data_IF_135900594718
#
_entry.id   IF_135900594718
#
_cell.length_a   1.000
_cell.length_b   1.000
_cell.length_c   1.000
_cell.angle_alpha   90.00
_cell.angle_beta   90.00
_cell.angle_gamma   90.00
#
_symmetry.space_group_name_H-M   'P 1'
#
loop_
_entity.id
_entity.type
_entity.pdbx_description
1 polymer ?
#
# COMPACT_ATOMS: atom_id res chain seq x y z
N UNK A 1 -12.84 -15.99 8.25
CA UNK A 1 -12.05 -14.71 9.29
C UNK A 1 -11.55 -13.70 8.88
N UNK A 2 -12.48 -12.49 8.21
CA UNK A 2 -11.92 -11.48 7.82
C UNK A 2 -11.11 -9.97 8.58
N UNK A 3 -9.79 -10.07 8.06
CA UNK A 3 -9.31 -8.93 8.41
C UNK A 3 -9.74 -7.40 8.41
N UNK A 4 -10.21 -6.68 9.12
CA UNK A 4 -10.60 -5.44 9.02
C UNK A 4 -9.41 -4.42 8.60
N UNK A 5 -9.99 -3.53 7.36
CA UNK A 5 -8.83 -2.79 6.53
C UNK A 5 -9.67 -1.02 6.51
N UNK A 6 -9.09 -0.51 6.82
CA UNK A 6 -9.14 1.21 6.39
C UNK A 6 -9.66 1.13 4.53
N UNK A 7 -10.25 2.36 4.31
CA UNK A 7 -10.64 2.70 3.40
C UNK A 7 -9.51 3.20 2.47
N UNK A 8 -8.46 3.67 3.28
CA UNK A 8 -7.18 4.14 2.38
C UNK A 8 -5.97 3.02 2.49
N UNK A 9 -5.99 1.64 3.28
CA UNK A 9 -5.29 0.29 3.45
C UNK A 9 -5.68 -0.22 1.85
N UNK A 10 -7.14 -0.38 1.90
CA UNK A 10 -7.58 -0.96 0.46
C UNK A 10 -7.40 -0.10 -0.45
N UNK A 11 -7.50 0.86 -0.17
CA UNK A 11 -6.62 2.08 -1.84
C UNK A 11 -5.47 1.43 -2.45
N UNK A 12 -4.25 1.58 -0.96
CA UNK A 12 -2.94 1.37 -1.27
C UNK A 12 -2.82 0.16 -1.72
N UNK A 13 -3.88 -1.37 -0.88
CA UNK A 13 -3.22 -2.69 -1.33
C UNK A 13 -3.78 -2.94 -3.13
N UNK A 14 -5.08 -2.11 -3.42
CA UNK A 14 -5.33 -2.43 -4.73
C UNK A 14 -4.01 -1.28 -5.81
N UNK A 15 -3.47 -0.50 -5.05
CA UNK A 15 -2.20 -0.10 -6.08
C UNK A 15 -0.86 -1.02 -5.89
N UNK A 16 -0.79 -1.71 -4.78
CA UNK A 16 0.20 -2.73 -4.86
C UNK A 16 -0.26 -4.13 -5.59
N UNK A 17 -1.43 -4.10 -5.72
CA UNK A 17 -1.90 -5.24 -6.72
C UNK A 17 -1.62 -5.40 -7.89
N UNK A 18 -1.86 -4.13 -8.52
CA UNK A 18 -1.23 -3.43 -9.81
C UNK A 18 -0.11 -4.36 -10.21
N UNK A 19 0.91 -4.06 -9.09
CA UNK A 19 2.13 -3.96 -9.55
C UNK A 19 2.97 -3.72 -8.24
N UNK A 20 4.12 -4.53 -7.75
CA UNK A 20 5.12 -3.71 -6.66
C UNK A 20 5.34 -2.29 -6.78
N UNK A 21 5.70 -1.65 -5.45
CA UNK A 21 5.66 -0.12 -5.58
C UNK A 21 6.70 0.49 -4.60
N UNK A 22 7.55 1.23 -4.72
CA UNK A 22 7.66 2.29 -3.55
C UNK A 22 7.16 3.08 -2.86
N UNK A 23 6.90 3.22 -1.92
CA UNK A 23 6.18 4.52 -0.84
C UNK A 23 6.27 5.71 -1.67
N UNK A 24 6.78 6.20 -2.75
CA UNK A 24 7.52 7.47 -3.17
C UNK A 24 6.20 7.08 -4.82
N UNK A 25 6.29 6.09 -5.20
CA UNK A 25 5.34 5.97 -6.13
C UNK A 25 3.74 5.88 -5.96
N UNK A 26 3.60 4.83 -5.05
CA UNK A 26 2.20 5.16 -4.36
C UNK A 26 1.84 6.70 -3.91
N UNK A 27 2.48 7.08 -3.33
CA UNK A 27 2.17 8.50 -3.02
C UNK A 27 1.87 9.43 -4.83
N UNK A 28 2.86 9.13 -5.46
CA UNK A 28 2.42 9.84 -6.80
C UNK A 28 1.22 9.17 -7.70
N UNK A 29 1.28 8.13 -7.54
CA UNK A 29 -0.20 7.61 -8.00
C UNK A 29 -1.33 8.50 -7.17
N UNK A 30 -1.50 8.58 -5.98
CA UNK A 30 -2.80 8.94 -5.54
C UNK A 30 -2.79 10.26 -5.82
N UNK A 31 -1.62 10.87 -6.12
CA UNK A 31 -2.14 12.75 -6.85
C UNK A 31 -2.81 12.44 -7.94
N UNK A 32 -1.34 11.78 -8.79
CA UNK A 32 -1.87 11.85 -10.24
C UNK A 32 -3.50 11.07 -10.81
N UNK A 33 -3.85 10.28 -9.78
CA UNK A 33 -5.26 9.52 -9.89
C UNK A 33 -5.97 10.52 -9.48
N UNK A 34 -5.80 11.54 -8.35
CA UNK A 34 -6.61 12.14 -7.68
C UNK A 34 -7.80 11.36 -6.55
N UNK A 35 -6.60 10.43 -5.79
CA UNK A 35 -7.37 9.92 -4.97
C UNK A 35 -7.22 10.51 -3.75
N UNK A 36 -6.71 11.65 -3.50
CA UNK A 36 -7.08 12.24 -2.02
C UNK A 36 -8.36 13.08 -1.81
N UNK A 37 -8.76 13.15 -2.87
CA UNK A 37 -10.88 13.83 -2.35
C UNK A 37 -11.08 12.44 -1.72
N UNK A 38 -10.95 11.08 -1.93
CA UNK A 38 -11.47 9.96 -1.25
C UNK A 38 -10.59 9.60 -0.09
N UNK A 39 -9.66 9.82 0.27
CA UNK A 39 -8.89 9.92 1.53
C UNK A 39 -8.22 11.11 1.99
N UNK A 40 -7.84 10.90 3.09
CA UNK A 40 -7.29 12.17 3.50
C UNK A 40 -5.84 11.70 3.78
N UNK A 41 -4.91 11.31 2.68
CA UNK A 41 -3.73 10.58 2.31
C UNK A 41 -2.24 11.55 2.51
N UNK A 42 -2.00 11.74 3.65
CA UNK A 42 -0.45 12.76 3.90
C UNK A 42 0.55 12.32 3.39
N UNK A 43 1.87 12.87 3.24
CA UNK A 43 2.82 11.96 3.11
C UNK A 43 3.49 11.06 3.85
N UNK A 44 3.25 11.67 5.13
CA UNK A 44 3.80 10.44 6.17
C UNK A 44 2.74 9.32 6.22
N UNK A 45 1.61 9.81 6.32
CA UNK A 45 0.44 8.80 6.50
C UNK A 45 0.62 7.22 6.04
N UNK A 46 1.27 7.51 4.38
CA UNK A 46 1.16 6.38 3.47
C UNK A 46 2.58 5.35 4.11
N UNK A 47 3.78 5.77 4.48
CA UNK A 47 4.32 5.30 5.18
C UNK A 47 4.18 3.99 6.33
N UNK A 48 3.16 5.18 6.99
CA UNK A 48 2.76 4.81 8.31
C UNK A 48 1.29 3.61 8.17
N UNK A 49 0.77 3.87 6.73
CA UNK A 49 -0.66 2.68 6.19
C UNK A 49 0.60 1.27 5.20
N UNK A 50 1.21 1.72 5.10
CA UNK A 50 2.41 0.82 4.34
C UNK A 50 2.62 -0.39 5.96
N UNK A 51 3.40 0.39 6.29
CA UNK A 51 3.40 -0.24 7.87
C UNK A 51 3.27 -1.50 8.61
N UNK A 52 2.04 -0.73 8.72
CA UNK A 52 0.46 -1.53 9.14
C UNK A 52 0.31 -2.67 8.47
N UNK A 53 -0.03 -2.12 6.90
CA UNK A 53 -0.04 -3.48 6.13
C UNK A 53 0.97 -4.47 6.60
N UNK A 54 1.92 -4.47 6.48
CA UNK A 54 3.28 -4.85 6.58
C UNK A 54 3.12 -6.35 7.57
N UNK A 55 2.75 -5.41 8.92
CA UNK A 55 2.31 -6.08 10.58
C UNK A 55 1.07 -7.03 10.43
N UNK A 56 0.14 -6.35 9.53
CA UNK A 56 -0.78 -7.50 9.27
C UNK A 56 -0.73 -9.04 8.21
N UNK A 57 0.52 -8.84 7.37
CA UNK A 57 1.34 -9.43 6.75
C UNK A 57 0.38 -9.78 5.35
N UNK A 58 -0.40 -7.92 5.12
CA UNK A 58 -0.99 -8.19 3.72
C UNK A 58 0.12 -7.55 3.25
N UNK A 59 1.09 -6.94 3.15
CA UNK A 59 2.51 -6.46 2.19
C UNK A 59 3.22 -7.19 2.94
N UNK A 60 4.42 -7.17 2.00
CA UNK A 60 5.45 -7.70 2.22
C UNK A 60 6.76 -6.30 1.75
N UNK A 61 7.77 -6.49 2.10
CA UNK A 61 8.79 -4.91 1.49
C UNK A 61 9.96 -6.12 1.59
N UNK A 62 10.75 -5.43 0.06
CA UNK A 62 12.01 -5.65 0.14
C UNK A 62 12.50 -4.63 -0.48
N UNK A 63 14.43 -4.76 -0.06
CA UNK A 63 15.05 -3.68 -0.43
C UNK A 63 15.31 -3.10 -2.37
N UNK A 64 14.90 -2.21 -2.75
CA UNK A 64 15.13 -2.02 -3.90
C UNK A 64 16.64 -2.22 -4.39
N UNK A 65 16.97 -2.29 -5.77
CA UNK A 65 18.03 -2.02 -6.24
C UNK A 65 18.75 -0.77 -6.05
N UNK A 66 20.03 -0.83 -5.53
CA UNK A 66 20.97 0.88 -5.33
C UNK A 66 20.42 1.42 -4.64
N UNK A 67 19.72 1.19 -3.89
CA UNK A 67 18.98 2.72 -2.81
C UNK A 67 18.52 1.90 -1.41
N UNK A 68 18.22 2.88 -0.69
CA UNK A 68 17.77 1.94 0.79
C UNK A 68 16.49 2.47 0.05
N UNK A 69 15.91 2.48 -0.49
CA UNK A 69 14.36 2.55 -0.58
C UNK A 69 13.45 1.07 -0.92
N UNK A 70 12.93 0.85 -0.31
CA UNK A 70 11.97 -0.63 0.05
C UNK A 70 11.04 -0.68 -1.07
N UNK A 71 10.94 -1.78 -1.71
CA UNK A 71 9.28 -1.87 -2.54
C UNK A 71 8.69 -2.80 -1.92
N UNK A 72 7.64 -2.36 -2.02
CA UNK A 72 6.47 -2.87 -1.42
C UNK A 72 5.29 -3.84 -2.54
N UNK A 73 4.67 -5.48 -2.12
CA UNK A 73 4.30 -5.79 -2.85
C UNK A 73 3.37 -6.71 -1.93
N UNK A 74 1.65 -6.84 -2.88
CA UNK A 74 0.93 -7.23 -1.56
C UNK A 74 1.37 -8.66 -1.57
N UNK A 75 0.64 -9.39 -0.87
CA UNK A 75 0.63 -10.99 -0.27
C UNK A 75 -0.44 -11.40 -0.85
N UNK A 76 -0.35 -12.99 -0.91
CA UNK A 76 -1.77 -13.85 -1.31
C UNK A 76 -2.64 -13.31 0.18
N UNK A 77 -2.49 -13.27 1.05
CA UNK A 77 -3.79 -12.96 2.16
C UNK A 77 -4.02 -11.50 1.92
N UNK A 78 -2.81 -10.47 1.39
CA UNK A 78 -3.16 -9.06 0.96
C UNK A 78 -4.77 -9.38 -0.33
N UNK A 79 -4.53 -10.11 -1.14
CA UNK A 79 -5.20 -10.05 -2.11
C UNK A 79 -6.73 -10.94 -1.93
N UNK A 80 -6.54 -11.82 -1.61
CA UNK A 80 -7.95 -12.41 -0.32
C UNK A 80 -8.28 -11.03 0.30
N UNK A 81 -7.95 -10.62 0.93
CA UNK A 81 -8.73 -9.09 1.69
C UNK A 81 -9.17 -8.55 0.90
N UNK A 82 -8.77 -7.86 -0.24
CA UNK A 82 -8.96 -6.91 -0.89
C UNK A 82 -10.35 -7.37 -1.80
N UNK A 83 -9.90 -9.10 -2.29
CA UNK A 83 -11.13 -8.76 -3.42
C UNK A 83 -12.18 -9.98 -1.89
N UNK A 84 -12.18 -9.97 -0.59
CA UNK A 84 -13.31 -10.32 -0.21
C UNK A 84 -14.46 -9.41 -0.68
#
# INVERSE_FOLDING_TARGET
MSIKTSLTEELILGLLAEQPRHGYQIEKLIEDRGMRRWTEVGFSSIYYVLDKLEKKELAKSAPAKGKEKKEYAITDLGLTVLTE
#
